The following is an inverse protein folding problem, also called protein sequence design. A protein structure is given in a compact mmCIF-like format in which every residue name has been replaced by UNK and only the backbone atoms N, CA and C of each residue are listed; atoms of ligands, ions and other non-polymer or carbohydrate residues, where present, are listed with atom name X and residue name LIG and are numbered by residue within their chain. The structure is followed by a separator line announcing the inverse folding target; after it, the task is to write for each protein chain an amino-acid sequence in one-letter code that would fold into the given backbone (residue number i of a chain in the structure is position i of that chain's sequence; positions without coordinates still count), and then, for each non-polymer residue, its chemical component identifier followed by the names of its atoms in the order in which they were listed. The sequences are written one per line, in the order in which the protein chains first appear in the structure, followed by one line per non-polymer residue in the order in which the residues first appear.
data_IF_500311703720
#
_entry.id   IF_500311703720
#
_cell.length_a   1.000
_cell.length_b   1.000
_cell.length_c   1.000
_cell.angle_alpha   90.00
_cell.angle_beta   90.00
_cell.angle_gamma   90.00
#
_symmetry.space_group_name_H-M   'P 1'
#
loop_
_entity.id
_entity.type
_entity.pdbx_description
1 polymer ?
#
# COMPACT_ATOMS: atom_id res chain seq x y z
N UNK A 1 -4.12 16.82 7.14
CA UNK A 1 -5.09 17.63 8.28
C UNK A 1 -4.11 19.01 8.44
N UNK A 2 -4.20 19.56 7.41
CA UNK A 2 -3.32 21.00 7.85
C UNK A 2 -4.10 21.57 7.59
N UNK A 3 -5.37 22.17 8.06
CA UNK A 3 -6.04 23.33 8.01
C UNK A 3 -5.96 24.74 7.52
N UNK A 4 -4.68 25.01 7.67
CA UNK A 4 -4.04 26.28 7.41
C UNK A 4 -3.85 26.24 6.11
N UNK A 5 -4.03 24.81 4.99
CA UNK A 5 -3.81 25.00 3.24
C UNK A 5 -4.99 24.56 2.89
N UNK A 6 -4.90 26.02 2.26
CA UNK A 6 -6.76 25.93 1.13
C UNK A 6 -6.24 24.46 0.04
N UNK A 7 -7.68 24.14 0.08
CA UNK A 7 -7.52 23.09 -1.03
C UNK A 7 -9.06 23.11 -1.77
N UNK A 8 -8.57 23.08 -2.93
CA UNK A 8 -9.85 23.00 -4.18
C UNK A 8 -10.40 21.49 -4.01
N UNK A 9 -10.22 20.42 -3.31
CA UNK A 9 -10.60 19.36 -3.64
C UNK A 9 -9.92 18.41 -2.19
N UNK A 10 -10.65 17.82 -1.45
CA UNK A 10 -10.70 17.03 -0.72
C UNK A 10 -10.78 15.29 -0.94
N UNK A 11 -10.20 14.38 -1.05
CA UNK A 11 -10.21 12.91 -0.91
C UNK A 11 -9.74 12.47 0.19
N UNK A 12 -10.78 11.22 1.01
CA UNK A 12 -10.32 10.69 2.38
C UNK A 12 -10.65 9.53 1.62
N UNK A 13 -9.31 8.08 1.81
CA UNK A 13 -8.85 7.04 1.67
C UNK A 13 -9.75 6.41 2.87
N UNK A 14 -10.62 5.47 2.87
CA UNK A 14 -10.79 4.41 3.96
C UNK A 14 -10.81 2.95 4.08
N UNK A 15 -9.86 2.61 5.09
CA UNK A 15 -9.54 0.84 5.20
C UNK A 15 -11.21 0.71 5.03
N UNK A 16 -11.44 -0.28 4.13
CA UNK A 16 -12.43 -1.04 4.00
C UNK A 16 -13.04 -2.06 4.88
N UNK A 17 -12.00 -2.38 5.99
CA UNK A 17 -12.30 -3.66 6.74
C UNK A 17 -12.13 -2.97 7.97
N UNK A 18 -11.18 -2.41 8.43
CA UNK A 18 -10.52 -0.91 9.50
C UNK A 18 -12.08 -0.34 9.78
N UNK A 19 -12.34 0.44 8.90
CA UNK A 19 -13.07 1.47 8.54
C UNK A 19 -12.79 2.52 9.92
N UNK A 20 -13.73 2.63 10.94
CA UNK A 20 -13.20 3.84 11.69
C UNK A 20 -12.95 3.29 13.26
N UNK A 21 -12.18 1.91 12.94
CA UNK A 21 -12.12 1.02 14.32
C UNK A 21 -13.35 1.16 15.11
N UNK A 22 -13.01 1.42 16.42
CA UNK A 22 -14.04 1.51 17.76
C UNK A 22 -14.41 2.94 17.95
N UNK A 23 -14.53 4.01 16.96
CA UNK A 23 -15.13 5.47 16.65
C UNK A 23 -14.89 6.24 17.61
N UNK A 24 -13.85 6.19 18.09
CA UNK A 24 -12.80 6.81 19.14
C UNK A 24 -11.87 7.48 18.32
N UNK A 25 -11.10 8.76 19.31
CA UNK A 25 -10.60 9.64 18.82
C UNK A 25 -9.65 9.06 19.36
N UNK A 26 -8.55 9.55 18.75
CA UNK A 26 -6.87 9.46 19.52
C UNK A 26 -6.73 10.25 20.64
N UNK A 27 -6.38 9.48 22.10
CA UNK A 27 -5.71 8.14 22.02
C UNK A 27 -6.74 7.08 22.03
N UNK A 28 -7.18 7.66 22.14
CA UNK A 28 -8.76 6.05 22.79
C UNK A 28 -9.19 5.42 21.71
N UNK A 29 -8.66 5.72 20.41
CA UNK A 29 -9.04 5.14 18.71
C UNK A 29 -8.13 5.56 18.15
N UNK A 30 -8.79 5.23 16.92
CA UNK A 30 -7.81 5.64 15.30
C UNK A 30 -8.11 6.83 15.14
N UNK A 31 -8.92 7.39 15.13
CA UNK A 31 -9.68 8.49 14.62
C UNK A 31 -9.31 10.00 15.17
N UNK A 32 -8.82 10.86 13.68
CA UNK A 32 -8.38 12.74 14.15
C UNK A 32 -9.30 13.14 13.72
N UNK A 33 -10.74 12.63 13.08
CA UNK A 33 -11.96 13.38 12.76
C UNK A 33 -12.94 12.46 12.83
N UNK A 34 -13.99 13.31 13.40
CA UNK A 34 -15.41 12.57 13.33
C UNK A 34 -15.84 11.86 11.93
N UNK A 35 -16.76 10.44 11.86
CA UNK A 35 -16.58 10.12 10.53
C UNK A 35 -17.79 10.98 10.03
N UNK A 36 -18.65 12.17 10.62
CA UNK A 36 -19.20 12.72 9.85
C UNK A 36 -18.56 14.04 8.91
N UNK A 37 -17.44 14.19 9.30
CA UNK A 37 -16.63 14.62 8.26
C UNK A 37 -16.83 14.22 6.48
N UNK A 38 -16.64 12.60 6.67
CA UNK A 38 -17.25 12.65 5.21
C UNK A 38 -18.28 12.66 4.53
N UNK A 39 -19.00 13.90 5.28
CA UNK A 39 -20.40 14.50 4.53
C UNK A 39 -19.95 15.49 4.23
N UNK A 40 -18.31 16.45 4.46
CA UNK A 40 -18.40 17.81 3.88
C UNK A 40 -17.00 17.72 2.78
N UNK A 41 -16.61 16.11 2.49
CA UNK A 41 -15.20 15.71 1.44
C UNK A 41 -16.02 15.83 0.37
N UNK A 42 -15.45 15.86 -0.83
CA UNK A 42 -15.79 15.97 -2.32
C UNK A 42 -15.71 14.30 -2.71
N UNK A 43 -14.59 13.33 -1.88
CA UNK A 43 -14.72 12.13 -1.86
C UNK A 43 -14.31 11.53 -1.22
N UNK A 44 -14.90 9.35 -0.68
CA UNK A 44 -14.35 8.64 0.31
C UNK A 44 -14.39 7.74 -0.96
N UNK A 45 -13.03 7.32 -0.60
CA UNK A 45 -12.50 5.54 -1.58
C UNK A 45 -12.33 4.96 -0.47
N UNK A 46 -13.09 3.82 -0.54
CA UNK A 46 -12.59 2.84 0.05
C UNK A 46 -11.44 1.62 -0.54
N UNK A 47 -10.61 1.31 0.51
CA UNK A 47 -9.69 0.78 -0.02
C UNK A 47 -10.05 -1.01 0.63
N UNK A 48 -10.58 -2.26 -0.31
CA UNK A 48 -10.89 -3.13 -0.05
C UNK A 48 -12.53 -3.11 0.84
N UNK A 49 -12.67 -4.31 1.34
CA UNK A 49 -14.03 -4.60 1.88
C UNK A 49 -15.00 -4.12 1.21
N UNK A 50 -16.38 -3.62 2.08
CA UNK A 50 -17.68 -3.76 1.51
C UNK A 50 -17.83 -1.33 1.19
N UNK A 51 -17.82 -1.30 0.04
CA UNK A 51 -18.16 -0.03 -0.07
C UNK A 51 -19.32 0.62 0.24
N UNK A 52 -19.64 1.40 0.60
CA UNK A 52 -21.51 1.98 1.04
C UNK A 52 -21.98 2.97 -0.11
N UNK A 53 -22.62 3.60 -0.25
CA UNK A 53 -23.59 4.21 -1.05
C UNK A 53 -22.95 5.50 -0.83
N UNK A 54 -22.34 5.74 -2.16
CA UNK A 54 -22.04 7.17 -2.31
C UNK A 54 -20.59 6.73 -2.18
N UNK A 55 -19.63 6.22 -1.53
CA UNK A 55 -18.63 5.52 -1.49
C UNK A 55 -18.16 4.52 -3.28
N UNK A 56 -16.66 5.47 -3.01
CA UNK A 56 -15.70 4.99 -4.70
C UNK A 56 -15.21 3.47 -4.29
N UNK A 57 -15.41 2.30 -4.55
CA UNK A 57 -14.78 1.16 -4.26
C UNK A 57 -13.58 1.38 -4.74
N UNK A 58 -11.98 0.96 -3.81
CA UNK A 58 -10.88 0.77 -4.59
C UNK A 58 -10.35 -1.00 -4.31
N UNK A 59 -9.42 -1.25 -5.14
CA UNK A 59 -9.14 -2.26 -5.15
C UNK A 59 -7.52 -2.10 -5.69
N UNK A 60 -6.20 -3.13 -4.43
CA UNK A 60 -5.13 -2.81 -5.15
C UNK A 60 -4.83 -3.83 -6.12
N UNK A 61 -4.74 -3.82 -7.52
CA UNK A 61 -4.14 -4.37 -7.67
C UNK A 61 -2.36 -4.97 -8.18
N UNK A 62 -1.73 -5.94 -7.95
CA UNK A 62 -0.70 -6.35 -7.70
C UNK A 62 -0.37 -5.97 -9.49
N UNK A 63 0.87 -5.40 -9.86
CA UNK A 63 1.61 -6.07 -10.66
C UNK A 63 2.80 -6.75 -11.09
N UNK A 64 3.95 -6.45 -11.96
CA UNK A 64 4.99 -7.61 -12.31
C UNK A 64 6.05 -7.36 -11.06
N UNK A 65 6.39 -8.40 -10.59
CA UNK A 65 7.77 -8.31 -9.58
C UNK A 65 8.55 -7.11 -10.36
N UNK A 66 9.26 -6.25 -9.87
CA UNK A 66 10.74 -5.33 -10.27
C UNK A 66 11.78 -5.80 -9.65
N UNK A 67 13.14 -6.21 -10.25
CA UNK A 67 13.91 -5.94 -9.69
C UNK A 67 14.68 -4.60 -9.21
N UNK A 68 15.03 -4.55 -8.03
CA UNK A 68 15.62 -3.17 -7.52
C UNK A 68 17.05 -2.53 -8.51
N UNK A 69 17.72 -3.39 -8.68
CA UNK A 69 19.00 -3.11 -9.54
C UNK A 69 18.65 -3.58 -10.24
N UNK A 70 18.32 -4.24 -11.26
CA UNK A 70 18.44 -4.41 -12.98
C UNK A 70 17.16 -3.37 -13.61
N UNK A 71 16.07 -3.40 -12.64
CA UNK A 71 14.77 -3.33 -13.57
C UNK A 71 14.17 -4.47 -14.06
N UNK A 72 14.68 -5.16 -14.11
CA UNK A 72 13.80 -6.51 -14.81
C UNK A 72 12.97 -7.10 -14.10
N UNK A 73 11.28 -7.36 -14.95
CA UNK A 73 10.16 -7.75 -14.51
C UNK A 73 9.71 -9.23 -14.81
N UNK A 74 9.39 -9.63 -13.98
CA UNK A 74 8.61 -11.28 -13.84
C UNK A 74 7.32 -11.50 -13.09
N UNK A 75 6.86 -12.32 -13.44
CA UNK A 75 5.70 -12.79 -12.56
C UNK A 75 5.98 -13.05 -11.37
N UNK A 76 5.86 -13.00 -10.12
CA UNK A 76 6.33 -12.88 -8.83
C UNK A 76 6.22 -14.40 -8.02
N UNK A 77 5.05 -15.10 -8.83
CA UNK A 77 5.09 -16.39 -8.98
C UNK A 77 5.88 -17.44 -9.64
N UNK A 78 7.36 -16.73 -10.30
CA UNK A 78 7.83 -17.54 -11.01
C UNK A 78 9.31 -17.43 -9.77
N UNK A 79 9.15 -16.43 -8.91
CA UNK A 79 10.36 -16.30 -8.23
C UNK A 79 10.69 -17.52 -7.10
N UNK A 80 11.85 -17.93 -6.80
CA UNK A 80 11.77 -18.95 -5.77
C UNK A 80 12.77 -18.76 -4.19
N UNK A 81 12.39 -19.74 -3.13
CA UNK A 81 13.27 -19.14 -2.22
C UNK A 81 12.90 -17.84 -1.32
N UNK A 82 11.44 -17.08 -1.62
CA UNK A 82 10.88 -16.14 -1.33
C UNK A 82 11.54 -16.17 0.18
N UNK A 83 11.82 -14.89 0.27
CA UNK A 83 12.00 -14.08 2.17
C UNK A 83 11.04 -12.67 1.58
N UNK A 84 9.85 -12.71 2.00
CA UNK A 84 9.10 -11.93 2.45
C UNK A 84 9.27 -10.46 3.15
N UNK A 85 9.37 -9.42 3.12
CA UNK A 85 9.40 -8.32 4.00
C UNK A 85 8.72 -6.83 3.86
N UNK A 86 8.09 -6.70 5.16
CA UNK A 86 6.83 -5.42 5.12
C UNK A 86 7.35 -4.13 6.24
N UNK A 87 7.71 -3.43 5.93
CA UNK A 87 7.66 -2.40 6.87
C UNK A 87 6.55 -0.88 6.23
N UNK A 88 5.10 -1.56 6.42
CA UNK A 88 3.87 -0.71 6.23
C UNK A 88 2.75 -0.97 7.88
N UNK A 89 2.12 -0.09 7.58
CA UNK A 89 0.96 -0.25 8.61
C UNK A 89 0.36 -1.49 8.74
N UNK A 90 0.12 -2.27 7.86
CA UNK A 90 -0.53 -4.26 8.04
C UNK A 90 0.51 -4.99 7.33
N UNK A 91 1.63 -5.33 7.51
CA UNK A 91 2.55 -6.23 6.72
C UNK A 91 1.70 -7.60 6.57
N UNK A 92 0.56 -8.54 7.29
CA UNK A 92 0.09 -9.73 6.61
C UNK A 92 -0.63 -9.44 5.50
N UNK A 93 -0.96 -8.06 5.19
CA UNK A 93 -2.10 -7.94 3.77
C UNK A 93 -0.72 -7.99 2.60
N UNK A 94 0.14 -7.63 2.70
CA UNK A 94 0.89 -7.92 1.77
C UNK A 94 1.39 -9.48 1.27
N UNK A 95 1.77 -9.76 2.84
CA UNK A 95 2.42 -11.16 2.23
C UNK A 95 1.05 -12.31 1.90
N UNK A 96 -0.17 -11.98 2.40
CA UNK A 96 -1.18 -12.36 1.24
C UNK A 96 -1.74 -11.94 0.29
N UNK A 97 -1.15 -10.93 -0.16
CA UNK A 97 -1.56 -10.05 -1.85
C UNK A 97 -0.35 -11.44 -1.94
N UNK A 98 0.88 -11.73 -1.70
CA UNK A 98 2.13 -12.45 -2.43
C UNK A 98 1.27 -14.00 -2.97
N UNK A 99 1.02 -14.12 -1.58
CA UNK A 99 0.21 -15.67 -1.61
C UNK A 99 -1.12 -16.14 -2.98
N UNK A 100 -1.95 -14.93 -2.96
CA UNK A 100 -2.68 -14.68 -3.73
C UNK A 100 -2.52 -14.64 -5.24
N UNK A 101 -0.82 -14.04 -5.51
CA UNK A 101 -0.51 -13.58 -6.86
C UNK A 101 0.32 -15.15 -6.85
N UNK A 102 0.25 -16.41 -6.24
CA UNK A 102 0.68 -17.83 -6.57
C UNK A 102 2.10 -17.64 -5.65
N UNK A 103 2.78 -16.77 -5.08
CA UNK A 103 4.29 -16.48 -4.70
C UNK A 103 3.58 -17.43 -3.28
N UNK A 104 5.31 -17.86 -3.19
CA UNK A 104 4.97 -19.03 -1.86
C UNK A 104 6.35 -18.97 -0.45
N UNK A 105 6.17 -17.57 -0.11
CA UNK A 105 6.76 -17.13 1.09
C UNK A 105 7.49 -18.36 2.26
N UNK A 106 8.78 -18.17 2.01
CA UNK A 106 9.52 -19.62 3.07
C UNK A 106 9.29 -18.76 4.35
N UNK A 107 9.75 -17.60 4.27
CA UNK A 107 9.62 -16.54 5.77
C UNK A 107 9.01 -15.43 5.45
N UNK A 108 8.15 -14.65 6.08
CA UNK A 108 7.76 -13.59 6.36
C UNK A 108 7.91 -12.53 7.38
N UNK A 109 8.61 -11.22 7.33
CA UNK A 109 9.22 -10.22 7.99
C UNK A 109 8.74 -9.22 8.12
N UNK A 110 7.77 -9.54 9.35
CA UNK A 110 6.95 -7.87 9.10
C UNK A 110 8.07 -6.93 10.14
N UNK A 111 8.35 -5.79 9.28
CA UNK A 111 9.07 -4.51 10.06
C UNK A 111 8.15 -3.54 10.76
N UNK A 112 8.55 -3.18 11.62
CA UNK A 112 7.96 -1.96 12.23
C UNK A 112 7.09 -0.62 11.13
N UNK A 113 6.79 0.08 11.18
CA UNK A 113 6.18 0.59 10.33
C UNK A 113 7.42 2.42 10.69
N UNK A 114 7.91 3.13 9.53
CA UNK A 114 8.78 4.13 9.81
C UNK A 114 10.28 3.75 9.91
N UNK A 115 10.10 2.20 9.93
CA UNK A 115 11.68 1.68 10.20
C UNK A 115 12.92 2.25 9.28
N UNK A 116 14.04 2.68 10.35
CA UNK A 116 15.12 2.90 9.32
C UNK A 116 16.03 1.34 8.86
N UNK A 117 15.70 1.04 7.61
CA UNK A 117 16.69 -0.25 7.70
C UNK A 117 17.99 -0.29 6.91
N UNK A 118 19.06 -0.85 8.00
CA UNK A 118 20.18 -0.15 7.93
C UNK A 118 20.92 -1.85 6.96
N UNK A 119 21.61 -1.50 6.05
CA UNK A 119 22.14 -2.51 5.06
C UNK A 119 22.50 -4.04 5.80
N UNK A 120 23.03 -3.70 6.49
CA UNK A 120 23.86 -5.53 7.31
C UNK A 120 22.21 -5.52 7.70
N UNK A 121 21.32 -5.19 8.54
CA UNK A 121 19.92 -5.71 8.94
C UNK A 121 19.12 -6.76 7.51
N UNK A 122 19.22 -5.78 6.54
CA UNK A 122 18.18 -6.21 5.19
C UNK A 122 19.17 -7.76 4.70
N UNK A 123 20.65 -7.36 4.57
CA UNK A 123 21.20 -8.25 4.12
C UNK A 123 21.07 -9.75 4.79
N UNK A 124 21.54 -10.00 6.31
CA UNK A 124 21.24 -10.79 7.89
C UNK A 124 19.53 -11.55 7.46
N UNK A 125 18.74 -10.71 6.40
CA UNK A 125 17.22 -11.43 6.85
C UNK A 125 17.58 -12.57 5.18
N UNK A 126 17.91 -12.35 4.35
CA UNK A 126 18.60 -13.36 3.49
C UNK A 126 19.41 -13.88 3.38
N UNK A 127 19.17 -15.67 2.87
CA UNK A 127 20.17 -16.89 2.63
C UNK A 127 20.72 -16.98 1.77
N UNK A 128 21.57 -17.72 1.59
CA UNK A 128 22.73 -17.79 0.23
C UNK A 128 21.59 -18.81 -0.37
N UNK A 129 20.84 -18.15 -2.06
CA UNK A 129 20.24 -18.63 -2.98
C UNK A 129 18.80 -18.51 -2.60
N UNK A 130 18.41 -17.62 -1.40
CA UNK A 130 17.26 -16.89 -1.11
C UNK A 130 17.11 -15.42 -2.29
N UNK A 131 15.58 -15.13 -2.59
CA UNK A 131 15.68 -14.03 -3.11
C UNK A 131 14.56 -13.03 -1.89
N UNK A 132 14.76 -12.02 -1.63
CA UNK A 132 13.70 -11.05 -1.33
C UNK A 132 12.90 -10.15 -2.13
N UNK A 133 11.85 -10.19 -1.51
CA UNK A 133 10.48 -9.55 -2.07
C UNK A 133 9.75 -8.92 -0.85
N UNK A 134 9.79 -7.32 -1.10
CA UNK A 134 9.84 -6.40 -0.42
C UNK A 134 8.56 -5.94 -1.46
N UNK A 135 7.82 -4.72 -0.38
CA UNK A 135 6.79 -3.60 -0.72
C UNK A 135 7.41 -2.29 -1.55
N UNK A 136 7.03 -1.95 -2.01
CA UNK A 136 7.59 -0.69 -2.93
C UNK A 136 8.02 0.44 -2.46
N UNK A 137 7.05 0.62 -1.14
CA UNK A 137 7.47 1.87 -0.13
C UNK A 137 9.11 1.14 0.56
N UNK A 138 9.39 -0.16 1.10
CA UNK A 138 10.42 -0.53 1.55
C UNK A 138 11.81 -0.48 0.53
N UNK A 139 11.17 -0.94 -1.15
CA UNK A 139 12.58 -0.82 -1.60
C UNK A 139 12.79 0.50 -2.32
N UNK A 140 12.49 1.47 -2.31
CA UNK A 140 12.79 3.20 -2.31
C UNK A 140 13.84 3.03 -1.12
N UNK A 141 13.43 2.72 0.22
CA UNK A 141 14.55 2.69 1.00
C UNK A 141 16.54 1.88 1.09
N UNK A 142 15.94 0.98 0.59
CA UNK A 142 16.72 -0.02 -0.15
C UNK A 142 17.26 -0.15 -0.97
N UNK A 143 17.09 1.03 -2.54
CA UNK A 143 17.39 1.18 -3.62
C UNK A 143 19.36 1.23 -3.76
N UNK A 144 20.02 1.93 -2.63
CA UNK A 144 20.98 3.04 -2.80
C UNK A 144 22.30 1.62 -2.69
N UNK A 145 21.68 0.30 -2.28
CA UNK A 145 22.48 -0.60 -1.77
C UNK A 145 21.34 -2.18 -2.03
N UNK A 146 20.55 -2.09 -2.72
CA UNK A 146 20.07 -3.30 -3.54
C UNK A 146 21.20 -4.22 -3.85
N UNK A 147 20.58 -5.58 -4.00
CA UNK A 147 21.76 -6.56 -3.94
C UNK A 147 20.75 -7.30 -6.05
N UNK A 148 21.31 -7.85 -6.38
CA UNK A 148 20.72 -8.84 -7.74
C UNK A 148 20.15 -9.39 -7.72
N UNK A 149 19.20 -9.94 -6.35
CA UNK A 149 18.39 -10.97 -5.74
C UNK A 149 16.94 -10.36 -4.79
N UNK A 150 16.87 -9.00 -5.23
CA UNK A 150 16.14 -8.06 -4.51
C UNK A 150 14.95 -7.95 -5.56
N UNK A 151 13.73 -7.66 -4.98
CA UNK A 151 12.83 -7.70 -5.81
C UNK A 151 11.49 -6.74 -4.94
N UNK A 152 10.57 -5.66 -5.63
CA UNK A 152 9.91 -5.46 -5.07
C UNK A 152 8.59 -5.42 -5.50
N UNK A 153 7.32 -5.83 -5.17
CA UNK A 153 5.92 -5.98 -5.94
C UNK A 153 5.13 -4.60 -5.58
N UNK A 154 4.61 -4.38 -6.99
CA UNK A 154 4.09 -2.62 -7.29
C UNK A 154 2.86 -3.07 -6.90
N UNK A 155 1.66 -2.56 -6.64
CA UNK A 155 0.20 -2.27 -6.32
C UNK A 155 -0.34 -0.87 -6.95
N UNK A 156 -0.81 -1.06 -8.07
CA UNK A 156 -1.95 -0.15 -8.30
C UNK A 156 -2.84 0.05 -7.30
N UNK A 157 -3.73 1.27 -7.72
CA UNK A 157 -5.02 1.57 -7.21
C UNK A 157 -6.06 1.17 -7.83
N UNK A 158 -7.15 0.52 -8.23
CA UNK A 158 -7.91 0.05 -9.50
C UNK A 158 -9.32 0.87 -8.46
N UNK A 159 -9.82 2.08 -8.99
CA UNK A 159 -10.87 2.87 -8.52
C UNK A 159 -12.12 1.92 -9.75
N UNK A 160 -13.55 1.18 -9.28
CA UNK A 160 -14.57 0.59 -9.76
C UNK A 160 -15.65 1.66 -9.75
N UNK A 161 -16.27 1.82 -10.18
CA UNK A 161 -17.85 2.11 -10.76
C UNK A 161 -17.70 3.26 -11.51
N UNK A 162 -19.13 4.04 -11.74
CA UNK A 162 -18.94 5.39 -12.54
C UNK A 162 -18.20 6.41 -11.54
N UNK A 163 -18.59 6.72 -10.76
CA UNK A 163 -18.28 7.56 -9.22
C UNK A 163 -16.52 8.17 -9.99
N UNK A 164 -15.68 7.06 -10.39
CA UNK A 164 -13.87 7.59 -10.31
C UNK A 164 -13.99 8.99 -11.80
N UNK A 165 -14.90 8.28 -12.99
CA UNK A 165 -14.84 9.24 -13.96
C UNK A 165 -15.40 11.09 -13.78
N UNK A 166 -16.09 10.56 -12.72
CA UNK A 166 -17.02 12.07 -12.26
C UNK A 166 -15.88 13.12 -11.88
N UNK A 167 -15.15 11.72 -10.41
CA UNK A 167 -14.47 12.72 -9.77
C UNK A 167 -13.00 12.96 -10.86
N UNK A 168 -12.84 12.43 -12.21
CA UNK A 168 -11.54 12.85 -12.45
C UNK A 168 -11.68 14.01 -13.34
N UNK A 169 -13.04 14.19 -13.81
CA UNK A 169 -13.69 15.26 -14.16
C UNK A 169 -13.69 16.22 -13.58
N UNK A 170 -14.26 16.64 -12.29
CA UNK A 170 -14.01 17.17 -11.44
C UNK A 170 -13.28 18.13 -10.96
N UNK A 171 -12.02 17.01 -10.84
CA UNK A 171 -10.34 17.48 -10.76
C UNK A 171 -9.45 18.41 -12.00
N UNK A 172 -9.92 17.89 -12.70
CA UNK A 172 -9.79 18.58 -14.14
C UNK A 172 -10.45 19.89 -14.65
N UNK A 173 -11.36 19.94 -13.95
CA UNK A 173 -12.28 21.31 -14.13
C UNK A 173 -11.10 22.42 -13.04
N UNK A 174 -10.98 21.70 -12.13
CA UNK A 174 -10.00 22.91 -11.29
C UNK A 174 -8.55 23.11 -11.47
N UNK A 175 -8.29 22.56 -12.56
CA UNK A 175 -6.92 22.93 -13.08
C UNK A 175 -7.04 23.92 -14.36
N UNK A 176 -7.58 24.19 -13.99
CA UNK A 176 -7.97 25.43 -16.04
C UNK A 176 -8.45 26.40 -15.39
#
# INVERSE_FOLDING_TARGET
QHYRLARDIEIVVIDGVRRFGNGWWLPAGPMRERASRLKTVDAAIVNGGVARAGEIPMQLAPGLAVNLRTGARCDVAQLSNIVAMAGIGHPPRFFATLEACGAHPQKCVPLADHQTLAPADVQALVGEGQTLVMTEKDAVKCRAFAEDNWWFLPVDARLSGEQPDKLLEHITSLVR
#
